data_IF_908505564502
#
_entry.id   IF_908505564502
#
_cell.length_a   1.000
_cell.length_b   1.000
_cell.length_c   1.000
_cell.angle_alpha   90.00
_cell.angle_beta   90.00
_cell.angle_gamma   90.00
#
_symmetry.space_group_name_H-M   'P 1'
#
loop_
_entity.id
_entity.type
_entity.pdbx_description
1 polymer ?
#
# COMPACT_ATOMS: atom_id res chain seq x y z
N UNK A 1 1.76 43.47 -17.83
CA UNK A 1 1.61 41.96 -17.28
C UNK A 1 1.37 41.59 -16.12
N UNK A 2 0.30 42.16 -15.25
CA UNK A 2 0.36 41.59 -13.77
C UNK A 2 0.77 40.70 -13.27
N UNK A 3 1.66 40.70 -11.66
CA UNK A 3 2.46 39.55 -11.12
C UNK A 3 1.64 39.24 -10.50
N UNK A 4 0.78 38.12 -10.46
CA UNK A 4 0.33 37.76 -9.14
C UNK A 4 1.64 37.37 -8.12
N UNK A 5 1.35 37.86 -7.22
CA UNK A 5 2.29 37.25 -5.74
C UNK A 5 1.01 36.81 -4.77
N UNK A 6 0.94 35.19 -4.58
CA UNK A 6 0.41 34.89 -3.85
C UNK A 6 1.58 34.81 -2.49
N UNK A 7 1.09 35.80 -1.44
CA UNK A 7 1.69 35.40 -0.41
C UNK A 7 1.06 34.07 0.82
N UNK A 8 2.33 33.09 0.93
CA UNK A 8 1.28 31.78 1.58
C UNK A 8 1.44 32.43 3.56
N UNK A 9 0.06 33.38 3.77
CA UNK A 9 0.46 33.56 5.57
C UNK A 9 0.62 31.93 6.08
N UNK A 10 1.65 31.66 6.54
CA UNK A 10 2.12 30.07 7.38
C UNK A 10 1.43 30.52 8.65
N UNK A 11 0.39 30.03 9.30
CA UNK A 11 -0.07 30.01 10.66
C UNK A 11 1.07 29.53 11.46
N UNK A 12 0.79 30.06 13.15
CA UNK A 12 2.10 29.39 13.47
C UNK A 12 1.69 27.95 14.27
N UNK A 13 0.88 27.35 13.42
CA UNK A 13 0.67 25.42 13.80
C UNK A 13 1.06 25.36 11.75
N UNK A 14 1.29 26.34 10.92
CA UNK A 14 1.69 25.60 9.52
C UNK A 14 2.39 24.12 10.22
N UNK A 15 3.31 24.27 10.55
CA UNK A 15 4.17 23.61 10.46
C UNK A 15 4.34 22.00 11.27
N UNK A 16 3.20 21.85 12.29
CA UNK A 16 2.61 20.62 12.94
C UNK A 16 1.31 20.66 11.79
N UNK A 17 0.55 21.28 11.31
CA UNK A 17 -0.43 21.27 10.32
C UNK A 17 0.13 20.28 9.02
N UNK A 18 1.36 20.34 8.58
CA UNK A 18 2.09 19.66 7.25
C UNK A 18 2.70 18.74 7.94
N UNK A 19 2.97 18.50 9.18
CA UNK A 19 3.64 17.15 9.55
C UNK A 19 2.16 16.52 9.85
N UNK A 20 1.19 17.06 10.11
CA UNK A 20 0.24 16.26 10.43
C UNK A 20 -0.05 15.43 9.00
N UNK A 21 -0.22 16.40 7.50
CA UNK A 21 -0.45 15.71 6.79
C UNK A 21 0.26 14.93 6.02
N UNK A 22 1.58 15.47 6.01
CA UNK A 22 2.78 14.49 5.90
C UNK A 22 3.13 12.95 5.84
N UNK A 23 2.30 12.82 7.41
CA UNK A 23 2.40 11.64 8.50
C UNK A 23 0.74 11.08 7.57
N UNK A 24 0.06 11.64 7.29
CA UNK A 24 -1.41 10.87 6.83
C UNK A 24 -1.23 10.74 5.53
N UNK A 25 -0.36 11.09 4.53
CA UNK A 25 0.15 11.10 2.87
C UNK A 25 1.03 9.82 2.87
N UNK A 26 1.32 9.49 3.97
CA UNK A 26 2.57 8.43 3.97
C UNK A 26 1.65 7.22 4.59
N UNK A 27 0.98 7.17 5.31
CA UNK A 27 -0.11 6.26 5.60
C UNK A 27 -0.94 5.74 4.44
N UNK A 28 -1.62 6.85 3.69
CA UNK A 28 -2.14 6.53 2.67
C UNK A 28 -1.48 5.66 1.49
N UNK A 29 -0.19 6.13 1.40
CA UNK A 29 0.42 5.72 0.69
C UNK A 29 1.15 4.08 1.25
N UNK A 30 1.02 3.60 2.00
CA UNK A 30 1.39 2.25 2.53
C UNK A 30 0.34 1.52 2.46
N UNK A 31 -1.25 2.14 2.31
CA UNK A 31 -2.18 1.58 2.47
C UNK A 31 -2.75 1.44 1.20
N UNK A 32 -2.38 1.99 -0.15
CA UNK A 32 -2.15 2.08 -1.56
C UNK A 32 -1.22 1.24 -1.85
N UNK A 33 -0.45 0.78 -1.76
CA UNK A 33 0.69 -0.02 -1.79
C UNK A 33 0.14 -1.50 -1.61
N UNK A 34 -0.69 -1.54 -0.41
CA UNK A 34 -1.09 -3.12 0.23
C UNK A 34 -2.44 -2.80 -0.57
N UNK A 35 -2.78 -1.95 -1.02
CA UNK A 35 -4.24 -2.37 -1.97
C UNK A 35 -4.02 -3.11 -3.60
N UNK A 36 -2.79 -2.51 -3.99
CA UNK A 36 -2.19 -2.87 -5.20
C UNK A 36 -1.72 -3.84 -5.25
N UNK A 37 -1.21 -4.91 -3.92
CA UNK A 37 -0.32 -5.67 -4.02
C UNK A 37 -2.01 -7.33 -4.03
N UNK A 38 -3.05 -6.68 -3.39
CA UNK A 38 -4.25 -7.40 -3.02
C UNK A 38 -4.74 -7.47 -4.28
N UNK A 39 -4.94 -6.42 -5.09
CA UNK A 39 -6.00 -5.97 -6.61
C UNK A 39 -5.19 -7.10 -7.62
N UNK A 40 -6.35 -7.94 -8.50
CA UNK A 40 -6.28 -8.43 -9.53
C UNK A 40 -5.33 -7.72 -10.77
N UNK A 41 -4.26 -8.58 -11.03
CA UNK A 41 -3.52 -8.20 -12.32
C UNK A 41 -4.84 -7.79 -13.72
N UNK A 42 -5.56 -8.53 -13.85
CA UNK A 42 -5.95 -9.21 -14.95
C UNK A 42 -7.62 -8.15 -14.89
N UNK A 43 -8.19 -7.77 -14.02
CA UNK A 43 -9.66 -7.31 -13.97
C UNK A 43 -9.32 -5.88 -12.92
N UNK A 44 -8.55 -5.65 -11.89
CA UNK A 44 -8.19 -4.51 -11.28
C UNK A 44 -9.34 -4.94 -10.02
N UNK A 45 -9.82 -6.31 -9.77
CA UNK A 45 -11.60 -6.28 -8.72
C UNK A 45 -10.40 -6.63 -7.57
N UNK A 46 -10.75 -6.53 -6.39
CA UNK A 46 -10.22 -7.55 -4.94
C UNK A 46 -9.95 -8.85 -4.87
N UNK A 47 -8.31 -9.60 -4.76
CA UNK A 47 -8.36 -10.95 -4.65
C UNK A 47 -8.59 -11.31 -3.26
N UNK A 48 -9.11 -12.43 -2.75
CA UNK A 48 -9.08 -13.23 -1.55
C UNK A 48 -7.86 -13.70 -1.14
N UNK A 49 -7.04 -13.02 -0.20
CA UNK A 49 -5.96 -13.22 0.24
C UNK A 49 -6.34 -14.27 1.12
N UNK A 50 -5.04 -15.52 1.11
CA UNK A 50 -4.88 -16.48 2.18
C UNK A 50 -3.24 -16.45 2.53
N UNK A 51 -3.51 -16.41 4.02
CA UNK A 51 -1.94 -16.48 4.13
C UNK A 51 -1.84 -18.05 4.98
N UNK A 52 -0.73 -18.73 4.57
CA UNK A 52 -1.18 -20.41 5.27
C UNK A 52 0.53 -20.41 6.04
N UNK A 53 0.34 -20.70 7.06
CA UNK A 53 1.44 -20.92 8.33
C UNK A 53 1.68 -22.47 8.09
N UNK A 54 3.05 -22.85 8.68
CA UNK A 54 3.78 -24.07 8.64
C UNK A 54 4.72 -24.03 10.05
N UNK A 55 4.67 -24.51 10.86
CA UNK A 55 5.18 -24.44 12.29
C UNK A 55 4.89 -23.41 13.32
N UNK A 56 4.15 -22.32 12.87
CA UNK A 56 3.93 -20.99 13.47
C UNK A 56 4.51 -20.00 12.29
N UNK A 57 5.24 -20.60 11.49
CA UNK A 57 5.95 -19.31 10.74
C UNK A 57 4.85 -19.26 9.12
N UNK A 58 4.93 -18.26 8.39
CA UNK A 58 4.19 -17.97 7.33
C UNK A 58 5.08 -18.38 6.13
N UNK A 59 4.29 -19.24 5.48
CA UNK A 59 5.29 -20.47 4.58
C UNK A 59 4.65 -19.70 3.25
N UNK A 60 3.49 -19.51 3.01
CA UNK A 60 3.05 -18.57 1.37
C UNK A 60 1.77 -18.23 1.76
N UNK A 61 1.96 -17.01 0.73
CA UNK A 61 0.34 -16.02 0.53
C UNK A 61 -0.25 -16.78 -0.60
N UNK A 62 -1.48 -16.66 -1.08
CA UNK A 62 -2.38 -17.14 -1.57
C UNK A 62 -3.15 -15.82 -2.20
N UNK A 63 -3.32 -15.51 -3.33
CA UNK A 63 -4.62 -14.85 -3.88
C UNK A 63 -4.95 -15.19 -4.50
N UNK A 64 -6.53 -15.26 -5.01
CA UNK A 64 -7.59 -15.43 -5.35
C UNK A 64 -8.63 -14.46 -5.99
N UNK A 65 -8.92 -14.51 -7.11
CA UNK A 65 -9.72 -13.55 -8.35
C UNK A 65 -10.90 -14.30 -8.09
N UNK A 66 -12.13 -13.88 -7.35
CA UNK A 66 -13.25 -14.81 -8.04
C UNK A 66 -13.90 -14.08 -9.49
N UNK A 67 -13.55 -13.45 -9.86
CA UNK A 67 -14.65 -12.81 -11.21
C UNK A 67 -13.90 -13.61 -12.49
N UNK A 68 -11.80 -13.31 -12.42
CA UNK A 68 -11.62 -13.94 -13.35
C UNK A 68 -10.81 -15.49 -13.22
N UNK A 69 -10.89 -15.54 -12.05
CA UNK A 69 -9.91 -16.66 -11.99
C UNK A 69 -8.85 -17.17 -11.86
N UNK A 70 -8.36 -15.74 -11.73
CA UNK A 70 -6.69 -15.50 -11.52
C UNK A 70 -6.23 -16.19 -10.29
N UNK A 71 -4.84 -16.73 -10.56
CA UNK A 71 -4.61 -17.46 -8.88
C UNK A 71 -3.11 -16.63 -9.04
N UNK A 72 -3.04 -16.66 -7.81
CA UNK A 72 -1.09 -16.07 -7.53
C UNK A 72 -0.73 -16.80 -6.52
N UNK A 73 0.15 -17.00 -6.23
CA UNK A 73 1.02 -17.68 -5.29
C UNK A 73 2.16 -17.11 -4.72
N UNK A 74 2.44 -16.38 -3.76
CA UNK A 74 3.88 -16.16 -3.49
C UNK A 74 4.17 -16.96 -1.73
N UNK A 75 5.49 -17.50 -2.32
CA UNK A 75 6.35 -18.50 -1.17
C UNK A 75 6.71 -17.02 -0.41
N UNK A 76 6.98 -17.15 1.05
CA UNK A 76 7.66 -16.64 1.76
C UNK A 76 9.48 -16.85 1.72
N UNK A 77 10.11 -16.76 0.89
CA UNK A 77 11.17 -17.14 0.76
C UNK A 77 12.23 -15.91 1.30
N UNK A 78 12.14 -15.98 2.91
CA UNK A 78 13.42 -15.73 4.05
C UNK A 78 14.57 -16.25 3.28
N UNK A 79 15.74 -14.99 2.20
CA UNK A 79 16.95 -15.31 1.88
C UNK A 79 17.87 -16.51 2.85
N UNK A 80 17.73 -17.27 2.91
CA UNK A 80 18.91 -18.20 3.08
C UNK A 80 20.23 -17.52 2.46
N UNK A 81 20.81 -16.77 3.05
CA UNK A 81 21.69 -15.81 3.04
C UNK A 81 22.69 -16.77 3.80
N UNK A 82 23.55 -18.02 3.55
CA UNK A 82 24.39 -18.45 4.38
C UNK A 82 25.80 -17.94 3.49
#
# INVERSE_FOLDING_TARGET
MSKLSMDIVLDKNASTKLKAISKHTAALADELDRIDADTCPECGELCEVTECHADGMPAHKSYMCHVCGYIKREANNEQNNL
#
